data_IF_117140794618
#
_entry.id   IF_117140794618
#
_cell.length_a   1.000
_cell.length_b   1.000
_cell.length_c   1.000
_cell.angle_alpha   90.00
_cell.angle_beta   90.00
_cell.angle_gamma   90.00
#
_symmetry.space_group_name_H-M   'P 1'
#
loop_
_entity.id
_entity.type
_entity.pdbx_description
1 polymer ?
#
# COMPACT_ATOMS: atom_id res chain seq x y z
N UNK A 1 9.69 22.17 -11.20
CA UNK A 1 9.33 21.00 -11.87
C UNK A 1 8.38 20.05 -11.03
N UNK A 2 8.59 19.85 -9.78
CA UNK A 2 8.08 19.38 -8.66
C UNK A 2 6.17 19.65 -8.41
N UNK A 3 6.78 21.00 -8.40
CA UNK A 3 5.16 21.37 -7.99
C UNK A 3 3.61 20.78 -9.16
N UNK A 4 4.71 20.10 -10.23
CA UNK A 4 3.46 20.12 -11.52
C UNK A 4 4.05 18.75 -11.61
N UNK A 5 4.79 17.98 -11.66
CA UNK A 5 5.12 16.92 -11.99
C UNK A 5 4.22 15.68 -10.67
N UNK A 6 4.30 16.51 -9.76
CA UNK A 6 3.56 14.92 -8.51
C UNK A 6 2.02 15.03 -8.43
N UNK A 7 1.35 16.40 -9.26
CA UNK A 7 -0.11 16.18 -9.02
C UNK A 7 -0.50 15.90 -10.21
N UNK A 8 0.18 15.85 -11.50
CA UNK A 8 0.49 14.88 -12.73
C UNK A 8 0.43 13.13 -12.72
N UNK A 9 1.55 13.08 -11.60
CA UNK A 9 1.81 11.54 -11.30
C UNK A 9 0.57 11.14 -10.72
N UNK A 10 -0.26 11.37 -9.98
CA UNK A 10 -1.08 10.81 -9.25
C UNK A 10 -2.35 11.10 -10.18
N UNK A 11 -2.66 12.09 -10.59
CA UNK A 11 -3.59 12.50 -11.52
C UNK A 11 -3.57 11.10 -12.39
N UNK A 12 -2.25 10.68 -13.43
CA UNK A 12 -2.30 9.76 -13.90
C UNK A 12 -2.19 8.34 -13.64
N UNK A 13 -2.23 7.92 -12.05
CA UNK A 13 -2.30 6.94 -11.23
C UNK A 13 -3.40 6.64 -11.16
N UNK A 14 -4.38 7.86 -11.18
CA UNK A 14 -5.51 7.54 -10.62
C UNK A 14 -6.49 7.40 -12.00
N UNK A 15 -6.15 7.91 -13.01
CA UNK A 15 -6.68 7.28 -14.40
C UNK A 15 -6.30 5.77 -14.98
N UNK A 16 -5.65 5.44 -14.09
CA UNK A 16 -4.73 4.12 -14.76
C UNK A 16 -5.33 2.60 -14.08
N UNK A 17 -5.64 3.59 -12.83
CA UNK A 17 -6.08 2.46 -11.65
C UNK A 17 -7.44 2.64 -11.39
N UNK A 18 -8.49 2.62 -11.80
CA UNK A 18 -10.01 3.08 -11.43
C UNK A 18 -10.79 1.40 -10.85
N UNK A 19 -11.20 2.38 -9.44
CA UNK A 19 -11.24 0.75 -8.49
C UNK A 19 -12.67 -0.08 -9.37
N UNK A 20 -13.25 0.88 -10.53
CA UNK A 20 -14.22 0.40 -11.23
C UNK A 20 -13.50 -1.11 -11.81
N UNK A 21 -12.39 -1.17 -11.99
CA UNK A 21 -11.46 -2.40 -12.62
C UNK A 21 -11.54 -3.66 -11.72
N UNK A 22 -11.38 -3.57 -10.52
CA UNK A 22 -11.11 -4.36 -9.38
C UNK A 22 -12.93 -4.82 -9.02
N UNK A 23 -13.25 -5.53 -9.98
CA UNK A 23 -14.86 -6.17 -10.39
C UNK A 23 -14.40 -7.43 -9.15
N UNK A 24 -13.39 -8.06 -9.82
CA UNK A 24 -13.20 -9.64 -9.69
C UNK A 24 -11.97 -9.53 -8.13
N UNK A 25 -12.51 -10.43 -7.54
CA UNK A 25 -11.60 -10.49 -5.76
C UNK A 25 -9.83 -10.56 -6.79
N UNK A 26 -9.93 -11.85 -7.21
CA UNK A 26 -8.21 -11.60 -8.16
C UNK A 26 -7.90 -10.18 -8.41
N UNK A 27 -8.33 -9.09 -8.75
CA UNK A 27 -7.59 -7.88 -9.51
C UNK A 27 -6.82 -7.24 -8.41
N UNK A 28 -7.02 -7.97 -7.11
CA UNK A 28 -6.00 -6.92 -6.28
C UNK A 28 -4.90 -8.12 -6.22
N UNK A 29 -5.11 -8.87 -6.03
CA UNK A 29 -3.28 -9.69 -5.82
C UNK A 29 -2.07 -9.79 -6.08
N UNK A 30 -1.43 -9.06 -5.14
CA UNK A 30 0.22 -8.94 -5.60
C UNK A 30 0.71 -10.42 -5.85
N UNK A 31 1.94 -10.23 -6.75
CA UNK A 31 2.62 -11.52 -7.11
C UNK A 31 3.26 -12.29 -5.73
N UNK A 32 3.09 -13.39 -5.21
CA UNK A 32 3.01 -13.56 -3.77
C UNK A 32 4.96 -13.45 -3.25
N UNK A 33 5.60 -14.09 -4.53
CA UNK A 33 7.30 -13.89 -4.33
C UNK A 33 7.69 -12.27 -4.05
N UNK A 34 7.33 -11.27 -4.76
CA UNK A 34 7.38 -9.67 -4.21
C UNK A 34 7.13 -9.80 -2.75
N UNK A 35 5.70 -9.60 -2.65
CA UNK A 35 4.98 -9.56 -1.29
C UNK A 35 6.12 -10.60 -0.04
N UNK A 36 6.43 -11.24 -0.28
CA UNK A 36 7.40 -12.04 0.79
C UNK A 36 8.45 -11.45 0.88
N UNK A 37 9.46 -10.98 -0.26
CA UNK A 37 10.76 -10.86 -0.33
C UNK A 37 10.61 -8.85 0.13
N UNK A 38 9.62 -8.41 0.38
CA UNK A 38 9.12 -6.22 0.06
C UNK A 38 9.98 -5.85 1.21
N UNK A 39 9.40 -6.48 2.89
CA UNK A 39 10.61 -6.15 4.04
C UNK A 39 12.21 -6.11 3.57
N UNK A 40 12.51 -7.56 3.79
CA UNK A 40 13.85 -7.56 4.05
C UNK A 40 14.76 -6.57 2.38
N UNK A 41 14.18 -6.77 1.01
CA UNK A 41 14.59 -6.00 0.56
C UNK A 41 14.57 -4.64 0.35
N UNK A 42 13.29 -4.16 0.96
CA UNK A 42 13.57 -3.00 1.61
C UNK A 42 14.39 -1.93 2.68
N UNK A 43 14.47 -2.92 3.77
CA UNK A 43 15.28 -2.98 4.86
C UNK A 43 16.78 -2.77 4.48
N UNK A 44 17.37 -3.90 3.49
CA UNK A 44 18.77 -3.43 3.06
C UNK A 44 19.40 -3.16 1.89
N UNK A 45 17.96 -3.18 0.99
CA UNK A 45 18.47 -2.13 -0.35
C UNK A 45 17.92 -0.95 -0.43
N UNK A 46 17.32 -0.08 0.62
CA UNK A 46 16.59 1.09 0.78
C UNK A 46 17.64 1.88 2.06
N UNK A 47 17.05 1.27 3.16
CA UNK A 47 16.74 1.77 4.55
C UNK A 47 18.40 1.67 4.98
N UNK A 48 19.10 0.69 5.02
CA UNK A 48 20.24 0.34 5.33
C UNK A 48 21.28 1.30 4.79
N UNK A 49 21.44 1.05 3.44
CA UNK A 49 22.02 1.66 2.54
C UNK A 49 22.29 3.77 2.84
N UNK A 50 20.72 3.99 3.22
CA UNK A 50 20.56 5.05 3.27
C UNK A 50 20.97 5.68 4.50
N UNK A 51 21.08 4.59 5.42
CA UNK A 51 21.38 5.10 7.02
C UNK A 51 23.19 5.16 6.80
N UNK A 52 23.57 4.59 6.31
CA UNK A 52 25.26 4.61 6.31
C UNK A 52 25.50 5.74 5.58
N UNK A 53 24.83 6.19 4.61
CA UNK A 53 25.45 7.34 3.79
C UNK A 53 25.20 8.65 4.54
N UNK A 54 23.95 8.54 5.57
CA UNK A 54 23.23 9.90 6.38
C UNK A 54 24.44 9.84 7.45
N UNK A 55 25.13 8.55 7.66
CA UNK A 55 26.01 8.49 8.53
C UNK A 55 27.21 9.24 8.26
N UNK A 56 27.73 9.17 7.25
CA UNK A 56 28.95 9.48 6.46
C UNK A 56 29.18 10.88 5.68
N UNK A 57 27.97 11.54 5.17
CA UNK A 57 28.21 12.59 5.06
C UNK A 57 26.71 12.98 4.46
N UNK A 58 26.37 14.46 5.49
CA UNK A 58 25.19 15.14 4.87
C UNK A 58 25.96 15.76 3.54
N UNK A 59 26.41 15.82 3.20
CA UNK A 59 26.85 16.35 1.36
C UNK A 59 26.36 15.25 0.63
N UNK A 60 26.87 14.29 0.85
CA UNK A 60 26.90 13.04 -0.21
C UNK A 60 25.61 13.15 0.04
N UNK A 61 24.53 12.78 0.89
CA UNK A 61 23.24 12.08 1.30
C UNK A 61 22.43 12.90 0.47
N UNK A 62 22.70 14.47 0.79
CA UNK A 62 21.50 15.89 -0.28
C UNK A 62 22.24 15.55 -1.63
N UNK A 63 23.11 15.10 -2.02
CA UNK A 63 23.52 14.98 -3.74
C UNK A 63 22.36 14.33 -4.36
N UNK A 64 21.51 14.88 -4.79
CA UNK A 64 20.16 14.65 -5.92
C UNK A 64 20.33 12.88 -6.30
N UNK A 65 21.73 12.91 -6.93
CA UNK A 65 21.65 11.72 -7.68
C UNK A 65 21.94 10.84 -6.80
N UNK A 66 23.00 10.89 -5.55
CA UNK A 66 22.84 9.60 -4.52
C UNK A 66 21.18 8.94 -4.37
N UNK A 67 20.24 9.83 -3.89
CA UNK A 67 18.62 9.49 -3.80
C UNK A 67 18.02 8.91 -4.59
N UNK A 68 18.83 9.26 -6.27
CA UNK A 68 18.21 8.32 -7.49
C UNK A 68 18.36 6.84 -7.44
N UNK A 69 19.63 6.84 -7.14
CA UNK A 69 20.00 5.45 -6.93
C UNK A 69 19.75 4.50 -6.13
N UNK A 70 19.52 4.85 -4.83
CA UNK A 70 18.74 4.42 -3.89
C UNK A 70 17.21 3.45 -4.29
N UNK A 71 16.43 3.68 -4.61
CA UNK A 71 15.16 3.52 -5.60
C UNK A 71 15.56 2.36 -6.61
N UNK A 72 16.58 2.68 -7.13
CA UNK A 72 17.21 1.48 -8.18
C UNK A 72 17.92 0.67 -7.68
N UNK A 73 18.32 0.54 -6.78
CA UNK A 73 19.12 -0.80 -6.22
C UNK A 73 18.23 -1.39 -5.35
N UNK A 74 16.97 -0.83 -5.12
CA UNK A 74 15.96 -1.52 -4.16
C UNK A 74 15.22 -2.30 -5.02
N UNK A 75 15.10 -1.56 -6.18
CA UNK A 75 13.94 -1.89 -7.46
C UNK A 75 15.14 -3.33 -7.91
N UNK A 76 16.52 -2.98 -8.22
CA UNK A 76 17.32 -4.48 -8.50
C UNK A 76 17.12 -5.66 -7.71
N UNK A 77 17.35 -5.34 -6.45
CA UNK A 77 17.74 -6.10 -5.50
C UNK A 77 16.73 -6.75 -5.30
N UNK A 78 14.88 -6.32 -5.59
CA UNK A 78 13.80 -6.59 -4.78
C UNK A 78 13.55 -7.59 -6.39
N UNK A 79 13.39 -7.24 -7.34
CA UNK A 79 13.39 -8.17 -8.44
C UNK A 79 14.77 -9.61 -8.26
N UNK A 80 15.97 -9.15 -7.93
CA UNK A 80 16.91 -10.30 -8.51
C UNK A 80 16.08 -11.24 -7.11
N UNK A 81 15.64 -10.98 -5.41
CA UNK A 81 15.62 -12.24 -4.55
C UNK A 81 13.97 -12.43 -4.87
N UNK A 82 13.15 -11.78 -5.16
CA UNK A 82 11.68 -12.20 -5.82
C UNK A 82 11.94 -13.54 -7.05
N UNK A 83 12.92 -13.43 -7.76
CA UNK A 83 12.63 -14.13 -9.18
C UNK A 83 13.52 -15.57 -8.22
N UNK A 84 14.29 -16.10 -7.06
CA UNK A 84 14.82 -16.82 -6.73
C UNK A 84 13.59 -17.48 -6.11
N UNK A 85 12.31 -17.08 -5.18
CA UNK A 85 11.31 -17.83 -4.92
C UNK A 85 10.81 -18.52 -5.70
N UNK A 86 9.88 -19.14 -5.50
CA UNK A 86 8.96 -20.04 -6.44
C UNK A 86 7.60 -19.41 -6.35
N UNK A 87 7.06 -19.17 -7.12
CA UNK A 87 6.09 -18.03 -7.66
C UNK A 87 4.65 -19.23 -7.43
N UNK A 88 4.10 -18.88 -6.11
CA UNK A 88 2.99 -19.56 -5.61
C UNK A 88 1.52 -18.80 -6.42
N UNK A 89 2.20 -17.78 -6.61
CA UNK A 89 0.34 -16.86 -6.81
C UNK A 89 -0.81 -17.34 -7.27
N UNK A 90 -0.58 -17.60 -9.06
CA UNK A 90 -1.78 -18.98 -9.32
C UNK A 90 -2.38 -19.69 -8.45
N UNK A 91 -1.72 -20.47 -7.48
CA UNK A 91 -2.88 -21.57 -6.81
C UNK A 91 -3.22 -20.72 -5.55
N UNK A 92 -2.60 -19.42 -5.17
CA UNK A 92 -2.51 -18.82 -4.31
C UNK A 92 -4.06 -17.96 -4.37
N UNK A 93 -4.13 -17.64 -5.23
CA UNK A 93 -5.38 -16.35 -6.05
C UNK A 93 -6.62 -17.66 -6.13
N UNK A 94 -6.53 -18.27 -6.61
CA UNK A 94 -7.82 -19.10 -6.90
C UNK A 94 -7.81 -20.21 -5.26
N UNK A 95 -7.57 -20.52 -4.24
CA UNK A 95 -7.57 -20.85 -3.01
C UNK A 95 -7.77 -19.61 -2.01
N UNK A 96 -7.22 -18.86 -1.60
CA UNK A 96 -6.95 -17.90 -0.77
C UNK A 96 -6.59 -16.62 -1.54
N UNK A 97 -7.55 -15.58 -1.83
CA UNK A 97 -7.30 -14.40 -3.04
C UNK A 97 -6.71 -13.34 -1.74
N UNK A 98 -6.96 -13.35 -0.59
CA UNK A 98 -6.49 -12.50 0.39
C UNK A 98 -4.99 -12.97 1.33
N UNK A 99 -4.27 -13.48 0.76
CA UNK A 99 -3.01 -14.60 1.13
C UNK A 99 -2.03 -13.47 1.42
N UNK A 100 -2.01 -12.61 0.52
CA UNK A 100 -0.98 -11.36 1.00
C UNK A 100 -1.27 -10.70 1.63
N UNK A 101 -1.87 -10.05 2.14
CA UNK A 101 -2.52 -9.15 2.94
C UNK A 101 -1.73 -9.27 3.95
N UNK A 102 -1.44 -10.14 5.05
CA UNK A 102 -0.66 -10.22 6.32
C UNK A 102 1.17 -9.38 5.92
N UNK A 103 1.19 -9.75 5.05
CA UNK A 103 2.54 -9.03 4.61
C UNK A 103 2.44 -7.54 3.84
N UNK A 104 1.46 -7.16 3.46
CA UNK A 104 0.97 -5.88 3.12
C UNK A 104 1.03 -5.13 4.23
N UNK A 105 0.37 -5.64 5.26
CA UNK A 105 -0.24 -5.09 6.65
C UNK A 105 1.34 -4.97 7.20
N UNK A 106 1.95 -5.88 7.50
CA UNK A 106 3.07 -5.51 7.87
C UNK A 106 4.70 -4.60 7.07
N UNK A 107 4.37 -4.74 5.74
CA UNK A 107 5.18 -3.50 5.41
C UNK A 107 4.62 -1.96 5.67
N UNK A 108 3.53 -1.71 4.89
CA UNK A 108 2.77 -0.57 5.80
C UNK A 108 2.37 0.13 7.02
N UNK A 109 2.98 -1.14 7.99
CA UNK A 109 3.04 -0.29 9.60
C UNK A 109 4.36 -0.89 9.69
N UNK A 110 5.73 -0.99 9.05
CA UNK A 110 6.69 -0.63 9.26
C UNK A 110 6.87 0.78 8.38
N UNK A 111 6.35 0.80 7.88
CA UNK A 111 6.83 2.15 6.77
C UNK A 111 6.48 3.29 7.89
N UNK A 112 4.79 3.39 8.41
CA UNK A 112 4.92 4.05 8.83
C UNK A 112 5.32 4.22 10.71
N UNK A 113 5.40 2.92 10.88
CA UNK A 113 6.03 3.27 12.04
C UNK A 113 7.67 3.88 12.39
N UNK A 114 8.63 3.66 11.12
CA UNK A 114 10.06 4.22 10.61
C UNK A 114 9.26 5.99 10.25
N UNK A 115 8.69 6.41 9.95
CA UNK A 115 8.16 7.90 9.35
C UNK A 115 7.56 8.12 10.47
N UNK A 116 6.83 7.35 11.40
CA UNK A 116 6.59 8.39 12.94
C UNK A 116 7.64 8.52 13.72
N UNK A 117 8.54 7.36 13.78
CA UNK A 117 9.82 7.50 14.77
C UNK A 117 10.67 8.84 14.05
N UNK A 118 10.81 8.54 12.77
CA UNK A 118 11.27 10.42 12.83
C UNK A 118 10.64 11.36 12.28
N UNK A 119 9.08 11.60 12.32
CA UNK A 119 9.01 12.50 12.80
C UNK A 119 8.75 13.38 13.92
N UNK A 120 8.81 12.45 15.11
CA UNK A 120 8.54 12.97 16.05
C UNK A 120 10.12 13.25 17.01
N UNK A 121 11.22 12.54 16.32
CA UNK A 121 12.48 12.81 16.65
C UNK A 121 12.79 14.13 15.57
N UNK A 122 12.23 14.85 14.77
CA UNK A 122 12.17 16.22 13.77
C UNK A 122 11.81 17.39 14.53
N UNK A 123 10.56 16.51 15.23
CA UNK A 123 9.88 17.61 16.17
C UNK A 123 10.57 17.89 17.21
N UNK A 124 11.60 17.23 18.09
CA UNK A 124 12.10 17.10 19.37
C UNK A 124 13.56 18.42 19.12
N UNK A 125 13.38 19.05 17.94
CA UNK A 125 14.27 19.66 17.58
C UNK A 125 16.10 19.03 16.97
N UNK A 126 16.02 17.66 17.04
CA UNK A 126 17.34 17.21 17.02
C UNK A 126 17.57 17.20 15.55
N UNK A 127 18.61 17.19 14.96
CA UNK A 127 18.99 17.36 13.71
C UNK A 127 19.49 15.86 13.48
N UNK A 128 19.00 15.43 12.20
CA UNK A 128 18.65 14.36 11.34
C UNK A 128 20.21 13.91 10.88
N UNK A 129 20.63 12.93 10.96
CA UNK A 129 21.81 12.41 9.83
C UNK A 129 21.15 11.50 8.91
N UNK A 130 19.92 11.23 9.39
CA UNK A 130 18.99 10.44 8.56
C UNK A 130 17.93 11.13 7.10
N UNK A 131 17.81 12.25 7.00
CA UNK A 131 16.69 12.23 6.17
C UNK A 131 17.18 14.29 5.84
N UNK A 132 18.29 14.25 5.08
CA UNK A 132 18.84 15.88 5.07
C UNK A 132 17.84 16.72 3.91
N UNK A 133 17.25 15.71 3.20
CA UNK A 133 16.04 16.13 2.34
C UNK A 133 15.08 17.40 3.00
N UNK A 134 14.86 17.03 4.49
CA UNK A 134 14.36 18.13 4.93
C UNK A 134 14.81 19.69 5.09
N UNK A 135 16.28 19.55 4.89
CA UNK A 135 16.76 20.84 4.36
C UNK A 135 17.11 21.26 2.85
N UNK A 136 16.88 20.49 2.12
CA UNK A 136 16.78 20.40 0.41
C UNK A 136 15.28 20.28 -0.13
N UNK A 137 14.67 20.58 0.18
CA UNK A 137 12.93 20.53 -0.48
C UNK A 137 12.27 21.81 0.22
N UNK A 138 12.06 22.32 -0.47
CA UNK A 138 11.61 23.90 -0.20
C UNK A 138 10.02 23.38 0.44
N UNK A 139 9.92 23.78 2.04
CA UNK A 139 8.06 23.65 2.73
C UNK A 139 7.05 23.25 1.74
N UNK A 140 7.19 24.56 0.70
CA UNK A 140 6.35 24.54 -0.36
C UNK A 140 6.35 23.07 -1.20
N UNK A 141 7.21 22.80 -1.72
CA UNK A 141 7.10 21.64 -2.71
C UNK A 141 6.72 20.39 -2.09
N UNK A 142 7.06 20.05 -0.57
CA UNK A 142 6.66 18.81 0.33
C UNK A 142 5.47 18.98 0.32
N UNK A 143 4.87 19.96 0.82
CA UNK A 143 3.44 20.81 0.95
C UNK A 143 2.56 20.59 -0.06
N UNK A 144 3.08 20.61 -1.21
CA UNK A 144 2.25 20.46 -2.96
C UNK A 144 2.29 18.93 -2.90
N UNK A 145 3.08 17.84 -2.74
CA UNK A 145 3.20 16.80 -3.16
C UNK A 145 2.15 16.18 -2.38
N UNK A 146 2.32 16.81 -0.37
CA UNK A 146 1.61 16.41 0.38
C UNK A 146 0.49 16.16 0.01
N UNK A 147 -0.57 17.10 -0.13
CA UNK A 147 -1.58 17.51 -0.73
C UNK A 147 -2.30 17.11 -1.54
N UNK A 148 -1.20 16.89 -3.08
CA UNK A 148 -1.70 15.84 -4.24
C UNK A 148 -2.06 14.63 -3.56
N UNK A 149 -1.22 14.01 -3.01
CA UNK A 149 -1.16 12.25 -2.41
C UNK A 149 -2.45 12.36 -1.68
N UNK A 150 -2.82 13.26 -0.56
CA UNK A 150 -3.75 13.61 -0.22
C UNK A 150 -5.42 13.55 -0.93
N UNK A 151 -5.43 14.61 -1.88
CA UNK A 151 -6.47 14.71 -3.34
C UNK A 151 -6.84 13.22 -3.45
N UNK A 152 -5.69 12.81 -3.94
CA UNK A 152 -5.59 11.54 -4.74
C UNK A 152 -5.82 10.42 -3.93
N UNK A 153 -5.98 10.11 -2.19
CA UNK A 153 -6.42 9.34 -1.73
C UNK A 153 -8.38 9.64 -1.45
N UNK A 154 -8.20 10.99 -1.30
CA UNK A 154 -9.87 11.34 -1.06
C UNK A 154 -10.83 10.74 -2.32
N UNK A 155 -9.86 11.06 -3.84
CA UNK A 155 -10.72 10.19 -5.02
C UNK A 155 -10.90 8.76 -4.93
N UNK A 156 -9.69 7.96 -4.54
CA UNK A 156 -9.72 6.81 -4.19
C UNK A 156 -10.69 6.38 -3.28
N UNK A 157 -11.24 6.90 -1.85
CA UNK A 157 -11.83 6.65 -1.10
C UNK A 157 -13.35 7.24 -1.67
N UNK A 158 -13.66 8.45 -2.34
CA UNK A 158 -14.76 8.81 -2.97
C UNK A 158 -15.11 7.29 -4.06
N UNK A 159 -14.41 7.04 -5.26
CA UNK A 159 -14.75 5.53 -5.44
C UNK A 159 -14.88 4.48 -4.53
N UNK A 160 -14.78 4.03 -3.32
CA UNK A 160 -14.45 3.13 -2.90
C UNK A 160 -15.97 3.45 -2.18
N UNK A 161 -16.53 4.26 -1.61
CA UNK A 161 -17.40 4.31 -1.32
C UNK A 161 -18.70 4.92 -2.35
N UNK A 162 -18.63 4.78 -3.43
CA UNK A 162 -19.77 5.25 -4.42
C UNK A 162 -19.91 3.98 -4.82
N UNK A 163 -18.79 2.65 -4.56
CA UNK A 163 -19.19 1.32 -4.55
C UNK A 163 -19.81 0.36 -3.95
N UNK A 164 -19.98 0.72 -2.34
CA UNK A 164 -20.70 0.54 -1.05
C UNK A 164 -19.14 -0.23 -0.34
N UNK A 165 -18.35 -0.29 -0.82
CA UNK A 165 -17.00 -0.91 -0.15
C UNK A 165 -16.28 -0.08 0.86
N UNK A 166 -17.06 1.43 1.59
CA UNK A 166 -16.13 2.35 2.29
C UNK A 166 -17.77 2.99 3.10
N UNK A 167 -18.13 2.62 4.20
CA UNK A 167 -19.31 2.81 5.41
C UNK A 167 -18.95 4.20 5.88
N UNK A 168 -17.55 4.32 6.00
CA UNK A 168 -17.09 6.14 7.01
C UNK A 168 -17.91 7.14 6.43
N UNK A 169 -17.89 8.10 7.29
CA UNK A 169 -18.48 9.33 7.23
C UNK A 169 -16.68 10.28 6.57
N UNK A 170 -17.18 11.39 5.77
CA UNK A 170 -16.23 12.17 5.55
C UNK A 170 -15.33 12.82 6.09
N UNK A 171 -16.04 13.22 7.51
CA UNK A 171 -15.47 13.79 8.65
C UNK A 171 -14.94 12.50 9.27
N UNK A 172 -15.03 11.75 9.42
CA UNK A 172 -14.39 10.46 10.34
C UNK A 172 -13.08 9.94 9.40
N UNK A 173 -13.11 10.23 7.75
CA UNK A 173 -12.06 10.00 6.86
C UNK A 173 -10.89 11.71 7.29
N UNK A 174 -11.30 12.16 7.54
CA UNK A 174 -10.50 13.43 7.28
C UNK A 174 -9.51 13.54 8.96
N UNK A 175 -11.22 13.15 9.41
CA UNK A 175 -10.57 13.52 11.34
C UNK A 175 -9.05 12.48 11.53
N UNK A 176 -9.45 11.28 11.11
CA UNK A 176 -8.30 9.88 11.01
C UNK A 176 -7.32 10.82 10.44
N UNK A 177 -7.20 11.06 9.28
CA UNK A 177 -5.92 11.38 8.30
C UNK A 177 -5.22 12.59 8.97
N UNK A 178 -6.17 13.79 9.70
CA UNK A 178 -5.37 14.93 10.23
C UNK A 178 -4.72 14.42 11.36
N UNK A 179 -5.19 13.11 12.37
CA UNK A 179 -5.00 13.06 13.55
C UNK A 179 -3.66 12.01 13.56
N UNK A 180 -3.59 11.20 12.27
CA UNK A 180 -2.31 10.11 11.59
C UNK A 180 -1.63 11.33 11.58
N UNK A 181 -1.58 12.42 10.57
CA UNK A 181 -0.38 13.60 9.90
C UNK A 181 0.14 13.98 11.21
N UNK A 182 -0.33 14.42 12.57
CA UNK A 182 0.04 14.92 13.63
C UNK A 182 0.84 14.14 14.88
N UNK A 183 0.59 12.60 14.50
CA UNK A 183 1.43 11.55 15.13
C UNK A 183 2.41 10.85 14.16
N UNK A 184 1.90 10.49 13.04
CA UNK A 184 3.49 9.97 12.05
C UNK A 184 3.71 10.66 11.33
N UNK A 185 3.65 11.77 10.87
CA UNK A 185 3.74 12.84 10.34
C UNK A 185 3.31 12.58 8.76
N UNK A 186 3.29 13.26 7.89
CA UNK A 186 2.71 13.36 6.37
C UNK A 186 2.91 11.86 5.85
N UNK A 187 3.89 11.30 5.57
CA UNK A 187 4.24 10.29 5.17
C UNK A 187 3.96 8.81 5.63
N UNK A 188 3.50 8.70 6.54
CA UNK A 188 3.18 7.69 7.53
C UNK A 188 1.02 8.12 7.70
N UNK A 189 0.83 9.16 7.15
CA UNK A 189 -0.39 9.25 7.36
C UNK A 189 -0.97 8.81 5.56
N UNK A 190 -0.10 8.67 4.51
CA UNK A 190 -0.07 8.23 3.37
C UNK A 190 -0.13 7.21 3.01
N UNK A 191 0.83 6.80 3.71
CA UNK A 191 0.69 5.27 4.08
C UNK A 191 0.04 4.65 4.41
N UNK A 192 -0.99 4.54 5.69
CA UNK A 192 -1.71 3.95 6.60
C UNK A 192 -3.27 4.69 5.64
N UNK A 193 -3.36 5.50 4.79
CA UNK A 193 -4.48 5.89 3.90
C UNK A 193 -4.59 4.86 2.62
N UNK A 194 -3.41 4.68 2.35
CA UNK A 194 -3.42 3.40 1.40
C UNK A 194 -3.36 2.40 2.06
N UNK A 195 -2.44 1.83 3.17
CA UNK A 195 -2.98 0.36 3.45
C UNK A 195 -4.75 0.67 3.66
N UNK A 196 -5.31 1.57 4.49
CA UNK A 196 -6.51 1.28 4.84
C UNK A 196 -7.58 1.24 3.29
N UNK A 197 -7.25 1.57 2.06
CA UNK A 197 -7.48 1.40 1.11
C UNK A 197 -7.59 -0.09 0.85
N UNK A 198 -6.38 -0.85 1.01
CA UNK A 198 -6.17 -2.28 0.81
C UNK A 198 -7.20 -2.99 1.80
N UNK A 199 -7.09 -2.59 2.88
CA UNK A 199 -7.89 -3.20 3.70
C UNK A 199 -9.72 -3.36 3.39
N UNK A 200 -9.68 -2.19 3.11
CA UNK A 200 -11.76 -2.02 2.23
C UNK A 200 -11.53 -3.09 1.18
N UNK A 201 -10.66 -3.13 0.53
CA UNK A 201 -10.71 -4.16 -1.05
C UNK A 201 -10.54 -5.60 -0.65
N UNK A 202 -9.64 -5.57 0.37
CA UNK A 202 -9.20 -7.19 1.32
C UNK A 202 -10.94 -7.85 1.73
N UNK A 203 -11.74 -6.58 2.64
CA UNK A 203 -12.90 -6.69 3.16
C UNK A 203 -13.85 -6.96 2.21
N UNK A 204 -14.03 -6.70 1.23
CA UNK A 204 -15.11 -6.53 0.14
C UNK A 204 -14.65 -7.99 -1.02
N UNK A 205 -13.10 -8.82 -0.95
CA UNK A 205 -13.24 -9.54 -1.70
C UNK A 205 -13.48 -11.01 -0.47
N UNK A 206 -13.30 -10.62 0.64
CA UNK A 206 -13.70 -12.36 1.30
C UNK A 206 -15.18 -12.17 1.72
N UNK A 207 -15.97 -11.06 1.55
CA UNK A 207 -17.44 -11.31 1.13
C UNK A 207 -18.03 -11.31 -0.17
N UNK A 208 -17.27 -11.25 -1.12
CA UNK A 208 -17.68 -11.98 -2.24
C UNK A 208 -17.53 -13.66 -2.33
N UNK A 209 -16.21 -14.02 -1.92
CA UNK A 209 -15.91 -15.51 -2.14
C UNK A 209 -16.83 -16.37 -0.68
N UNK A 210 -16.74 -15.49 0.34
CA UNK A 210 -18.26 -16.40 1.01
C UNK A 210 -19.48 -16.71 0.80
N UNK A 211 -19.59 -15.42 -0.21
CA UNK A 211 -21.22 -15.51 -0.95
C UNK A 211 -21.12 -16.60 -1.70
N UNK A 212 -20.17 -16.70 -3.26
CA UNK A 212 -20.14 -17.92 -3.73
C UNK A 212 -19.53 -19.23 -3.07
N UNK A 213 -19.13 -19.10 -2.28
CA UNK A 213 -18.97 -20.55 -1.38
C UNK A 213 -20.16 -20.71 -0.93
N UNK A 214 -21.21 -20.05 -0.20
CA UNK A 214 -22.54 -20.52 0.35
C UNK A 214 -23.42 -20.53 -1.17
N UNK A 215 -23.23 -19.73 -2.06
CA UNK A 215 -24.08 -19.60 -3.44
C UNK A 215 -23.75 -21.52 -4.08
N UNK A 216 -22.24 -22.12 -4.07
CA UNK A 216 -21.89 -23.26 -4.32
C UNK A 216 -22.62 -24.40 -3.49
N UNK A 217 -22.43 -24.32 -2.75
CA UNK A 217 -23.07 -25.55 -1.29
C UNK A 217 -24.30 -25.19 -1.19
N UNK A 218 -25.04 -24.25 -1.84
CA UNK A 218 -26.64 -24.18 -2.09
C UNK A 218 -27.12 -25.25 -3.51
N UNK A 219 -26.29 -24.89 -4.28
CA UNK A 219 -26.35 -25.96 -5.70
C UNK A 219 -26.23 -27.18 -5.36
N UNK A 220 -25.03 -28.13 -4.64
CA UNK A 220 -24.81 -29.18 -4.39
C UNK A 220 -25.69 -29.65 -3.58
N UNK A 221 -26.43 -29.01 -2.10
CA UNK A 221 -27.76 -29.73 -1.60
C UNK A 221 -28.75 -30.06 -2.74
N UNK A 222 -28.98 -28.92 -3.71
CA UNK A 222 -30.07 -29.15 -4.46
C UNK A 222 -30.23 -30.44 -5.63
N UNK A 223 -28.79 -30.32 -6.13
CA UNK A 223 -28.48 -31.70 -6.28
C UNK A 223 -28.87 -32.80 -5.90
N UNK A 224 -28.00 -33.03 -4.48
CA UNK A 224 -27.88 -33.93 -3.54
C UNK A 224 -29.74 -34.40 -3.22
N UNK A 225 -30.33 -33.47 -3.14
CA UNK A 225 -32.13 -33.67 -3.25
C UNK A 225 -32.85 -34.20 -4.42
N UNK A 226 -32.59 -33.85 -5.68
CA UNK A 226 -33.04 -33.94 -6.29
C UNK A 226 -32.57 -35.79 -6.76
N UNK A 227 -31.11 -35.76 -6.72
CA UNK A 227 -30.94 -37.68 -6.69
C UNK A 227 -31.59 -38.29 -5.69
N UNK A 228 -31.74 -37.65 -4.30
CA UNK A 228 -32.69 -38.46 -3.20
C UNK A 228 -33.32 -38.78 -3.81
N UNK A 229 -34.40 -37.74 -4.16
CA UNK A 229 -35.70 -38.36 -4.81
C UNK A 229 -35.86 -38.76 -6.11
N UNK A 230 -34.65 -39.08 -7.04
CA UNK A 230 -35.34 -39.92 -7.94
C UNK A 230 -34.62 -41.30 -7.68
N UNK A 231 -34.30 -41.76 -6.83
CA UNK A 231 -33.56 -43.22 -6.13
C UNK A 231 -34.76 -43.67 -5.41
N UNK A 232 -35.71 -42.78 -4.95
CA UNK A 232 -36.76 -43.26 -3.82
C UNK A 232 -37.80 -44.03 -4.52
N UNK A 233 -37.99 -44.34 -5.44
CA UNK A 233 -39.02 -45.02 -6.26
C UNK A 233 -38.44 -46.08 -7.10
#
# INVERSE_FOLDING_TARGET
GIKIAVPLYFTICHFQSPISTLKVPDCRTIRQSYVKVLIPTLMVGYYVPAMGLALKSHKIFASSMTLVFLPLIFRLLHYAVASCLVDTTMQTRIKTPTADMPFTRATYMLCALISGVCHQWSRSGASYPFFPWQNGIKDQDFTIAFASAMIWLCFEYKELKSEGRLSWSWVRILSVSAFMTCILGPAGALILGWGMREECLAAFERRLSETEAEGVQGLENKEDYVLSNLYAH
#
